data_IF_633882243016
#
_entry.id   IF_633882243016
#
_cell.length_a   1.000
_cell.length_b   1.000
_cell.length_c   1.000
_cell.angle_alpha   90.00
_cell.angle_beta   90.00
_cell.angle_gamma   90.00
#
_symmetry.space_group_name_H-M   'P 1'
#
loop_
_entity.id
_entity.type
_entity.pdbx_description
1 polymer ?
#
# COMPACT_ATOMS: atom_id res chain seq x y z
N UNK A 1 -72.63 27.70 27.17
CA UNK A 1 -71.01 28.04 27.32
C UNK A 1 -70.64 25.91 27.98
N UNK A 2 -69.78 25.50 27.60
CA UNK A 2 -68.92 25.72 26.61
C UNK A 2 -68.74 23.99 26.00
N UNK A 3 -68.19 23.96 24.66
CA UNK A 3 -67.52 22.20 24.45
C UNK A 3 -66.22 21.77 24.74
N UNK A 4 -65.57 20.97 25.29
CA UNK A 4 -65.06 20.36 25.21
C UNK A 4 -64.59 18.80 25.08
N UNK A 5 -63.62 18.07 25.00
CA UNK A 5 -63.70 16.53 23.82
C UNK A 5 -63.14 15.63 24.63
N UNK A 6 -63.55 14.31 23.79
CA UNK A 6 -63.14 13.18 24.35
C UNK A 6 -62.66 12.66 23.22
N UNK A 7 -61.97 12.14 22.16
CA UNK A 7 -60.66 11.09 22.45
C UNK A 7 -61.09 10.06 21.61
N UNK A 8 -60.88 10.23 19.98
CA UNK A 8 -60.61 8.59 19.52
C UNK A 8 -59.43 8.16 19.45
N UNK A 9 -59.83 6.70 20.03
CA UNK A 9 -58.69 6.19 20.71
C UNK A 9 -58.24 5.24 19.16
N UNK A 10 -57.09 5.27 18.56
CA UNK A 10 -55.99 4.93 17.95
C UNK A 10 -55.82 4.08 17.84
N UNK A 11 -56.00 2.55 17.17
CA UNK A 11 -55.91 1.46 16.95
C UNK A 11 -54.39 1.16 16.36
N UNK A 12 -53.44 0.23 17.49
CA UNK A 12 -52.22 -0.19 16.91
C UNK A 12 -52.88 -1.64 16.58
N UNK A 13 -52.18 -1.67 15.47
CA UNK A 13 -52.06 -3.06 14.15
C UNK A 13 -50.47 -3.32 14.91
N UNK A 14 -50.50 -4.74 15.13
CA UNK A 14 -49.11 -4.90 15.28
C UNK A 14 -48.92 -5.68 14.11
N UNK A 15 -48.00 -5.52 13.30
CA UNK A 15 -47.95 -6.42 12.18
C UNK A 15 -46.09 -7.35 12.45
N UNK A 16 -46.71 -8.34 12.60
CA UNK A 16 -45.54 -9.14 12.97
C UNK A 16 -44.90 -9.41 11.59
N UNK A 17 -43.36 -9.10 11.77
CA UNK A 17 -42.43 -9.55 10.80
C UNK A 17 -41.51 -10.75 11.21
N UNK A 18 -41.61 -11.86 10.87
CA UNK A 18 -41.07 -12.89 10.94
C UNK A 18 -39.59 -12.36 10.31
N UNK A 19 -38.23 -13.19 10.86
CA UNK A 19 -37.43 -12.62 11.23
C UNK A 19 -36.92 -13.89 8.86
N UNK A 20 -36.77 -13.04 8.63
CA UNK A 20 -35.86 -13.07 7.06
C UNK A 20 -34.60 -14.36 7.52
N UNK A 21 -34.70 -15.76 6.65
CA UNK A 21 -33.46 -15.95 6.70
C UNK A 21 -32.53 -15.64 5.96
N UNK A 22 -31.02 -15.51 6.32
CA UNK A 22 -29.95 -15.27 5.78
C UNK A 22 -29.70 -15.80 4.42
N UNK A 23 -28.94 -15.55 3.30
CA UNK A 23 -29.21 -16.06 2.37
C UNK A 23 -27.60 -16.92 2.59
N UNK A 24 -27.64 -18.29 2.09
CA UNK A 24 -26.45 -19.10 1.99
C UNK A 24 -25.85 -18.74 0.52
N UNK A 25 -24.18 -18.26 1.38
CA UNK A 25 -23.05 -17.88 0.21
C UNK A 25 -23.26 -19.09 -0.57
N UNK A 26 -23.59 -18.98 -1.81
CA UNK A 26 -23.17 -19.16 -3.17
C UNK A 26 -21.55 -19.28 -3.66
N UNK A 27 -20.68 -20.03 -3.96
CA UNK A 27 -19.58 -20.02 -4.46
C UNK A 27 -19.62 -19.95 -5.72
N UNK A 28 -19.24 -18.65 -6.15
CA UNK A 28 -18.55 -18.36 -8.35
C UNK A 28 -18.10 -19.79 -8.83
N UNK A 29 -18.45 -20.50 -10.00
CA UNK A 29 -17.38 -20.91 -10.66
C UNK A 29 -16.27 -20.31 -11.21
N UNK A 30 -15.32 -21.02 -11.84
CA UNK A 30 -14.14 -20.00 -12.77
C UNK A 30 -14.17 -20.07 -13.92
N UNK A 31 -14.24 -18.58 -14.26
CA UNK A 31 -14.55 -18.59 -16.05
C UNK A 31 -15.55 -17.20 -16.73
N UNK A 32 -16.21 -16.00 -15.64
CA UNK A 32 -17.08 -15.14 -16.17
C UNK A 32 -16.14 -14.20 -16.24
N UNK A 33 -16.32 -13.72 -17.39
CA UNK A 33 -16.27 -11.93 -17.54
C UNK A 33 -16.87 -11.32 -16.46
N UNK A 34 -16.35 -10.23 -16.09
CA UNK A 34 -15.95 -9.07 -15.04
C UNK A 34 -17.76 -8.30 -15.55
N UNK A 35 -18.41 -8.90 -15.04
CA UNK A 35 -19.91 -8.21 -14.85
C UNK A 35 -19.79 -6.39 -15.12
N UNK A 36 -20.39 -5.53 -15.78
CA UNK A 36 -20.75 -4.27 -16.04
C UNK A 36 -20.76 -3.96 -14.79
N UNK A 37 -21.64 -4.56 -13.96
CA UNK A 37 -21.80 -3.72 -12.57
C UNK A 37 -20.62 -4.37 -12.09
N UNK A 38 -19.79 -5.10 -11.61
CA UNK A 38 -18.45 -5.13 -10.98
C UNK A 38 -17.57 -3.99 -11.48
N UNK A 39 -17.84 -3.95 -12.65
CA UNK A 39 -17.01 -2.67 -13.28
C UNK A 39 -17.88 -1.41 -13.16
N UNK A 40 -18.44 -1.16 -12.88
CA UNK A 40 -19.39 -0.02 -12.39
C UNK A 40 -19.18 0.41 -11.09
N UNK A 41 -18.67 -0.49 -10.13
CA UNK A 41 -18.55 -0.38 -8.44
C UNK A 41 -17.15 -0.02 -8.57
N UNK A 42 -16.09 -0.71 -9.31
CA UNK A 42 -14.86 -0.24 -9.37
C UNK A 42 -15.04 1.19 -9.91
N UNK A 43 -15.54 1.72 -10.86
CA UNK A 43 -15.61 2.86 -11.54
C UNK A 43 -15.72 3.59 -10.70
N UNK A 44 -16.41 3.33 -9.46
CA UNK A 44 -17.38 4.29 -8.85
C UNK A 44 -16.63 4.39 -7.44
N UNK A 45 -15.74 3.13 -7.06
CA UNK A 45 -15.04 2.97 -6.07
C UNK A 45 -13.62 3.97 -6.47
N UNK A 46 -13.56 4.27 -7.99
CA UNK A 46 -12.66 5.05 -8.43
C UNK A 46 -12.71 6.36 -8.07
N UNK A 47 -14.16 6.67 -8.36
CA UNK A 47 -14.41 8.34 -7.88
C UNK A 47 -14.72 8.83 -6.75
N UNK A 48 -14.96 8.05 -5.58
CA UNK A 48 -15.36 8.75 -4.84
C UNK A 48 -14.65 8.39 -3.55
N UNK A 49 -13.30 8.65 -3.60
CA UNK A 49 -12.54 9.37 -2.45
C UNK A 49 -11.98 10.80 -2.58
N UNK A 50 -12.71 11.43 -3.72
CA UNK A 50 -12.33 12.71 -2.96
C UNK A 50 -13.71 12.95 -2.67
N UNK A 51 -13.95 14.08 -1.26
CA UNK A 51 -15.15 14.69 -1.32
C UNK A 51 -15.07 15.65 -2.29
N UNK A 52 -16.46 16.51 -2.87
CA UNK A 52 -16.65 17.21 -3.39
C UNK A 52 -16.22 18.82 -2.57
N UNK A 53 -14.81 18.73 -2.65
CA UNK A 53 -14.41 20.02 -2.12
C UNK A 53 -14.14 21.04 -2.95
N UNK A 54 -14.76 22.00 -2.31
CA UNK A 54 -14.20 23.50 -3.04
C UNK A 54 -12.88 23.48 -3.58
N UNK A 55 -13.10 24.47 -4.78
CA UNK A 55 -11.69 24.68 -5.49
C UNK A 55 -10.87 25.02 -5.02
N UNK A 56 -10.82 25.75 -4.21
CA UNK A 56 -10.14 26.30 -3.46
C UNK A 56 -9.33 25.36 -2.50
N UNK A 57 -10.17 24.86 -1.66
CA UNK A 57 -9.45 23.19 -0.74
C UNK A 57 -8.73 22.15 -1.79
N UNK A 58 -8.88 22.10 -3.20
CA UNK A 58 -8.74 21.05 -3.85
C UNK A 58 -6.70 21.90 -4.14
N UNK A 59 -7.03 22.95 -4.32
CA UNK A 59 -5.43 23.63 -4.33
C UNK A 59 -4.69 23.32 -3.39
N UNK A 60 -4.92 22.97 -2.38
CA UNK A 60 -4.17 23.30 -1.17
C UNK A 60 -3.68 21.51 -0.99
N UNK A 61 -4.09 20.74 -1.37
CA UNK A 61 -3.50 19.52 -1.72
C UNK A 61 -2.62 18.84 -2.73
N UNK A 62 -1.68 18.69 -2.01
CA UNK A 62 -0.60 17.80 -2.76
C UNK A 62 -0.32 16.34 -2.87
N UNK A 63 0.13 15.76 -4.08
CA UNK A 63 0.27 14.59 -4.70
C UNK A 63 1.74 14.26 -4.28
N UNK A 64 2.18 13.27 -3.44
CA UNK A 64 3.19 12.25 -3.74
C UNK A 64 3.18 10.75 -3.74
N UNK A 65 4.03 10.47 -5.16
CA UNK A 65 4.07 9.47 -5.92
C UNK A 65 5.19 8.70 -4.98
N UNK A 66 5.32 7.53 -4.74
CA UNK A 66 6.28 6.68 -3.52
C UNK A 66 7.97 7.02 -5.01
N UNK A 67 7.42 7.14 -6.13
CA UNK A 67 8.68 7.32 -7.11
C UNK A 67 9.27 9.07 -7.09
N UNK A 68 9.02 9.66 -6.38
CA UNK A 68 9.36 10.95 -6.51
C UNK A 68 10.51 10.61 -5.33
N UNK A 69 10.54 10.01 -4.55
CA UNK A 69 12.14 10.03 -3.54
C UNK A 69 12.72 8.69 -3.78
N UNK A 70 12.34 7.85 -4.81
CA UNK A 70 13.24 6.77 -5.03
C UNK A 70 14.52 6.81 -5.39
N UNK A 71 15.52 6.34 -4.39
CA UNK A 71 16.67 6.71 -4.83
C UNK A 71 16.95 5.62 -6.34
N UNK A 72 16.34 4.70 -6.54
CA UNK A 72 16.82 3.58 -7.78
C UNK A 72 16.38 4.30 -9.23
N UNK A 73 15.28 5.12 -9.22
CA UNK A 73 15.20 5.65 -9.86
C UNK A 73 15.41 7.21 -10.76
N UNK A 74 15.76 7.24 -12.09
CA UNK A 74 16.62 8.76 -12.60
C UNK A 74 15.68 9.97 -12.71
N UNK A 75 15.93 10.82 -12.46
CA UNK A 75 14.59 12.34 -12.90
C UNK A 75 14.04 12.13 -13.95
N UNK A 76 14.27 11.14 -14.79
CA UNK A 76 13.84 11.32 -15.96
C UNK A 76 12.58 10.19 -15.77
N UNK A 77 12.26 9.13 -14.91
CA UNK A 77 11.85 8.36 -14.44
C UNK A 77 10.83 9.01 -13.43
N UNK A 78 10.88 10.46 -12.73
CA UNK A 78 9.97 10.53 -11.94
C UNK A 78 10.57 10.93 -10.58
N UNK A 79 12.22 10.93 -10.22
CA UNK A 79 12.80 11.59 -9.17
C UNK A 79 12.62 13.03 -9.45
N UNK A 80 12.10 13.17 -7.53
CA UNK A 80 12.23 14.95 -7.36
C UNK A 80 12.63 15.61 -6.62
N UNK A 81 13.96 14.52 -5.83
CA UNK A 81 15.19 15.36 -5.15
C UNK A 81 16.31 14.96 -5.35
N UNK A 82 17.17 15.13 -5.04
CA UNK A 82 18.65 14.51 -4.88
C UNK A 82 18.76 13.00 -4.79
N UNK A 83 19.71 12.24 -5.15
CA UNK A 83 19.34 10.70 -4.99
C UNK A 83 19.69 10.62 -3.46
N UNK A 84 20.85 11.53 -3.30
CA UNK A 84 21.70 11.47 -1.48
C UNK A 84 20.53 11.12 -0.42
N UNK A 85 19.82 12.23 -0.75
CA UNK A 85 18.41 12.55 -0.11
C UNK A 85 17.32 11.33 -0.24
N UNK A 86 17.24 10.25 -1.58
CA UNK A 86 16.17 9.71 -1.50
C UNK A 86 16.08 8.47 -0.66
N UNK A 87 15.64 7.53 -0.89
CA UNK A 87 15.41 5.98 -0.42
C UNK A 87 14.92 4.93 -1.54
N UNK A 88 15.61 3.65 -1.09
CA UNK A 88 15.55 2.88 -1.74
C UNK A 88 14.10 2.26 -1.64
N UNK A 89 13.39 1.80 -3.14
CA UNK A 89 11.90 1.38 -2.88
C UNK A 89 10.33 1.61 -1.94
N UNK A 90 10.73 2.92 -2.18
CA UNK A 90 9.63 3.97 -1.26
C UNK A 90 7.99 2.94 -1.39
N UNK A 91 7.33 2.74 -0.48
CA UNK A 91 6.16 2.20 -0.80
C UNK A 91 4.70 3.71 -0.41
N UNK A 92 3.41 3.30 -1.06
CA UNK A 92 3.29 4.72 -0.33
C UNK A 92 2.18 4.47 0.86
N UNK A 93 2.32 3.44 1.53
CA UNK A 93 1.80 3.15 2.74
C UNK A 93 2.69 3.83 3.66
N UNK A 94 4.27 3.73 3.52
CA UNK A 94 5.37 4.14 4.56
C UNK A 94 5.04 5.62 4.37
N UNK A 95 4.88 6.54 3.08
CA UNK A 95 4.42 7.39 2.82
C UNK A 95 3.45 8.38 3.91
N UNK A 96 2.41 7.18 3.95
CA UNK A 96 1.23 7.43 4.16
C UNK A 96 1.54 7.61 6.04
N UNK A 97 1.97 6.89 6.50
CA UNK A 97 2.57 6.35 7.77
C UNK A 97 3.33 7.15 8.83
N UNK A 98 4.13 7.93 7.66
CA UNK A 98 4.95 9.11 7.86
C UNK A 98 4.39 10.68 8.34
N UNK A 99 3.52 10.86 7.48
CA UNK A 99 2.69 12.11 7.21
C UNK A 99 1.47 12.00 8.17
N UNK A 100 0.81 10.40 8.34
CA UNK A 100 -0.61 10.59 9.58
C UNK A 100 0.48 10.60 10.87
N UNK A 101 1.45 10.38 11.15
CA UNK A 101 2.50 10.19 12.53
C UNK A 101 1.99 11.82 12.85
N UNK A 102 2.07 13.09 12.19
CA UNK A 102 1.74 14.38 12.69
C UNK A 102 0.67 15.01 12.34
N UNK A 103 -0.41 14.61 12.59
CA UNK A 103 -1.96 14.79 12.17
C UNK A 103 -2.18 16.65 12.38
N UNK A 104 -1.15 17.08 13.87
CA UNK A 104 -0.99 18.55 13.75
C UNK A 104 -0.73 18.80 12.44
N UNK A 105 0.55 18.53 11.87
CA UNK A 105 0.62 19.52 10.75
C UNK A 105 0.12 19.18 9.05
N UNK A 106 -0.24 17.94 9.38
CA UNK A 106 -0.68 17.41 8.12
C UNK A 106 -1.99 16.22 8.09
N UNK A 107 -2.86 17.07 6.90
CA UNK A 107 -4.02 16.01 6.86
C UNK A 107 -3.84 15.15 5.54
N UNK A 108 -4.47 13.88 5.63
CA UNK A 108 -3.35 12.87 4.53
C UNK A 108 -4.63 12.01 3.83
N UNK A 109 -4.48 11.97 2.73
CA UNK A 109 -5.17 10.30 2.40
C UNK A 109 -4.54 9.64 1.45
N UNK A 110 -5.08 8.34 1.62
CA UNK A 110 -3.86 7.21 0.81
C UNK A 110 -4.81 6.93 -0.43
N UNK A 111 -4.30 6.88 -1.36
CA UNK A 111 -4.99 6.29 -2.56
C UNK A 111 -4.15 5.05 -3.13
N UNK A 112 -4.46 3.80 -3.39
CA UNK A 112 -3.64 2.37 -3.55
C UNK A 112 -4.04 2.09 -5.10
N UNK A 113 -4.99 2.26 -5.29
CA UNK A 113 -5.55 1.86 -6.91
C UNK A 113 -4.55 2.81 -8.33
N UNK A 114 -3.99 3.84 -8.19
CA UNK A 114 -3.55 4.59 -8.56
C UNK A 114 -2.21 4.18 -9.45
N UNK A 115 -1.75 3.94 -11.07
CA UNK A 115 -0.74 3.89 -11.25
C UNK A 115 0.31 5.59 -11.23
N UNK A 116 1.34 5.24 -11.27
CA UNK A 116 2.51 7.08 -11.60
C UNK A 116 2.43 6.48 -13.23
N UNK A 117 2.56 7.99 -13.63
CA UNK A 117 2.62 7.75 -15.37
C UNK A 117 3.51 7.41 -16.01
N UNK A 118 4.48 7.18 -15.22
CA UNK A 118 6.00 6.81 -16.01
C UNK A 118 6.65 5.35 -15.36
N UNK A 119 5.81 4.97 -14.51
CA UNK A 119 6.28 3.72 -14.33
C UNK A 119 6.11 2.55 -15.35
N UNK A 120 6.71 1.84 -15.67
CA UNK A 120 7.01 0.67 -16.65
C UNK A 120 6.43 -0.29 -16.00
N UNK A 121 6.33 -0.88 -14.77
CA UNK A 121 5.39 -2.11 -14.37
C UNK A 121 4.36 -1.38 -13.68
N UNK A 122 3.24 -1.57 -14.53
CA UNK A 122 1.76 -1.22 -13.75
C UNK A 122 1.22 -2.50 -13.28
N UNK A 123 1.90 -3.25 -13.38
CA UNK A 123 0.91 -4.58 -12.94
C UNK A 123 1.47 -4.90 -11.26
N UNK A 124 2.30 -4.35 -11.12
CA UNK A 124 3.20 -4.94 -9.76
C UNK A 124 2.28 -4.12 -8.63
N UNK A 125 1.38 -4.21 -7.80
CA UNK A 125 0.76 -3.68 -6.32
C UNK A 125 1.35 -2.98 -5.55
N UNK A 126 3.17 -3.23 -5.47
CA UNK A 126 3.55 -2.69 -4.34
C UNK A 126 4.45 -1.03 -5.22
N UNK A 127 4.21 -0.51 -6.10
CA UNK A 127 4.47 -0.38 -6.87
C UNK A 127 3.17 0.89 -7.23
N UNK A 128 2.09 0.93 -7.28
CA UNK A 128 0.80 1.65 -6.99
C UNK A 128 0.93 2.48 -5.74
N UNK A 129 0.08 3.63 -5.63
CA UNK A 129 -0.75 4.00 -5.15
C UNK A 129 -0.14 5.44 -4.95
N UNK A 130 -0.55 6.82 -4.26
CA UNK A 130 -0.28 7.71 -4.02
C UNK A 130 -1.01 8.27 -2.75
N UNK A 131 -0.18 9.54 -1.97
CA UNK A 131 -0.59 9.70 -1.06
C UNK A 131 -1.13 11.27 -1.29
N UNK A 132 -2.45 11.93 -0.96
CA UNK A 132 -2.26 13.67 -0.99
C UNK A 132 -2.47 13.26 0.55
N UNK A 133 -1.68 14.78 0.71
CA UNK A 133 -1.35 15.56 1.40
C UNK A 133 -1.74 17.29 1.49
N UNK A 134 -2.09 17.82 2.66
CA UNK A 134 -2.25 18.98 2.88
C UNK A 134 -1.70 19.33 4.18
N UNK A 135 -1.02 20.90 4.55
CA UNK A 135 -0.27 21.37 5.11
C UNK A 135 -1.20 21.91 5.92
N UNK A 136 -1.33 21.54 7.14
CA UNK A 136 -1.86 22.46 7.71
C UNK A 136 -1.46 23.82 8.56
N UNK A 137 -1.52 25.06 8.12
CA UNK A 137 -0.49 26.01 8.23
C UNK A 137 -1.50 26.27 9.68
N UNK A 138 -0.56 26.14 10.97
CA UNK A 138 -0.78 26.49 12.15
C UNK A 138 0.37 27.89 12.06
N UNK A 139 -0.36 29.24 12.51
CA UNK A 139 0.50 30.49 12.63
C UNK A 139 2.02 30.46 13.53
N UNK A 140 1.74 29.30 14.38
CA UNK A 140 2.68 29.79 15.66
C UNK A 140 3.98 28.20 14.83
N UNK A 141 3.64 27.36 14.05
CA UNK A 141 4.40 26.43 13.73
C UNK A 141 4.91 26.23 11.87
N UNK A 142 5.04 26.91 11.09
CA UNK A 142 4.73 26.92 9.93
C UNK A 142 6.40 25.77 9.28
N UNK A 143 6.53 24.74 10.16
CA UNK A 143 7.35 23.91 9.73
C UNK A 143 7.96 23.36 8.13
N UNK A 144 7.00 23.45 7.25
CA UNK A 144 6.89 23.14 6.39
C UNK A 144 6.39 24.20 5.20
N UNK A 145 7.09 25.00 4.19
CA UNK A 145 6.87 25.98 3.40
C UNK A 145 6.65 24.98 2.05
N UNK A 146 7.55 24.38 1.72
CA UNK A 146 6.97 23.95 0.12
C UNK A 146 7.33 22.38 0.10
N UNK A 147 6.62 21.77 -1.00
CA UNK A 147 6.54 20.30 -0.92
C UNK A 147 7.94 19.93 -0.89
N UNK A 148 8.88 20.29 -1.27
CA UNK A 148 9.86 19.53 -1.89
C UNK A 148 10.97 20.09 -0.29
N UNK A 149 10.31 20.20 0.77
CA UNK A 149 11.02 20.03 2.02
C UNK A 149 10.24 19.07 3.08
N UNK A 150 8.47 18.86 2.77
CA UNK A 150 7.94 17.64 2.98
C UNK A 150 8.69 16.07 1.99
N UNK A 151 8.85 16.35 1.12
CA UNK A 151 9.61 15.23 -0.06
C UNK A 151 10.84 14.90 0.90
N UNK A 152 11.63 15.98 1.33
CA UNK A 152 13.18 15.32 2.24
C UNK A 152 12.90 14.63 3.58
N UNK A 153 11.66 15.90 3.99
CA UNK A 153 11.44 14.94 5.12
C UNK A 153 10.67 13.47 5.10
N UNK A 154 10.07 13.30 4.68
CA UNK A 154 9.32 11.78 4.11
C UNK A 154 10.56 10.81 4.34
N UNK A 155 11.17 11.52 3.44
CA UNK A 155 12.80 10.11 2.46
C UNK A 155 13.34 10.23 3.92
N UNK A 156 13.47 10.74 4.81
CA UNK A 156 14.50 10.76 6.22
C UNK A 156 13.58 9.90 7.29
N UNK A 157 12.43 9.89 7.87
CA UNK A 157 11.65 9.21 8.83
C UNK A 157 11.78 7.91 7.87
N UNK A 158 11.24 7.83 6.69
CA UNK A 158 10.72 6.30 6.09
C UNK A 158 11.99 4.95 6.84
N UNK A 159 13.23 5.28 6.77
CA UNK A 159 14.24 4.35 7.21
C UNK A 159 14.37 3.74 8.88
N UNK A 160 13.74 5.13 9.21
CA UNK A 160 13.47 4.85 10.99
C UNK A 160 12.13 4.17 11.54
N UNK A 161 11.23 4.20 10.23
CA UNK A 161 9.94 3.32 10.37
C UNK A 161 9.97 1.60 11.07
N UNK A 162 9.34 1.33 12.06
CA UNK A 162 9.48 -0.10 12.30
C UNK A 162 9.33 -0.94 11.35
N UNK A 163 8.86 -1.35 10.36
CA UNK A 163 8.51 -1.56 9.28
C UNK A 163 9.90 -1.87 8.72
N UNK A 164 10.63 -1.18 8.41
CA UNK A 164 11.91 -1.29 7.81
C UNK A 164 13.05 -1.61 9.14
N UNK A 165 12.75 -1.52 10.31
CA UNK A 165 13.79 -2.16 10.49
C UNK A 165 13.55 -3.84 11.04
N UNK A 166 12.55 -4.25 11.01
CA UNK A 166 12.53 -5.52 11.22
C UNK A 166 11.44 -6.27 10.39
N UNK A 167 11.98 -6.86 9.28
CA UNK A 167 11.62 -7.04 7.76
C UNK A 167 10.57 -8.45 8.23
N UNK A 168 11.13 -9.75 9.19
CA UNK A 168 10.56 -10.67 9.09
C UNK A 168 8.99 -10.31 9.69
N UNK A 169 8.20 -9.73 10.42
CA UNK A 169 7.43 -9.73 10.85
C UNK A 169 6.28 -8.87 9.98
N UNK A 170 6.28 -8.14 8.50
CA UNK A 170 5.62 -7.26 8.35
C UNK A 170 5.67 -8.34 6.86
N UNK A 171 5.85 -9.82 6.56
CA UNK A 171 5.43 -10.69 5.72
C UNK A 171 4.24 -11.59 6.14
N UNK A 172 3.90 -11.48 7.24
CA UNK A 172 3.13 -12.78 8.34
C UNK A 172 2.01 -12.19 7.99
N UNK A 173 1.09 -11.37 7.17
CA UNK A 173 0.12 -10.64 7.51
C UNK A 173 -0.44 -10.51 5.71
N UNK A 174 0.33 -11.26 4.99
CA UNK A 174 -0.49 -11.63 3.70
C UNK A 174 -0.70 -13.19 3.48
N UNK A 175 -0.78 -13.41 4.54
CA UNK A 175 -1.15 -15.40 4.49
C UNK A 175 -2.06 -15.94 5.56
N UNK A 176 -3.21 -15.48 5.99
CA UNK A 176 -4.11 -15.89 6.40
C UNK A 176 -5.41 -16.48 5.48
N UNK A 177 -4.90 -17.36 5.05
CA UNK A 177 -5.73 -18.80 4.35
C UNK A 177 -5.38 -20.02 4.59
N UNK A 178 -6.14 -20.31 5.24
CA UNK A 178 -5.77 -21.60 5.64
C UNK A 178 -5.66 -22.61 6.58
N UNK A 179 -6.71 -22.83 7.38
CA UNK A 179 -6.82 -22.91 8.81
C UNK A 179 -7.09 -25.08 8.35
N UNK A 180 -7.02 -25.76 8.98
CA UNK A 180 -7.51 -26.84 9.59
C UNK A 180 -6.70 -28.37 8.65
N UNK A 181 -6.19 -29.27 8.75
CA UNK A 181 -5.82 -29.50 10.12
C UNK A 181 -5.66 -30.94 10.40
N UNK A 182 -4.58 -31.65 10.71
CA UNK A 182 -4.47 -33.05 11.53
C UNK A 182 -4.17 -33.73 10.68
N UNK A 183 -3.16 -34.58 11.06
CA UNK A 183 -3.10 -36.35 11.01
C UNK A 183 -2.12 -37.00 10.41
N UNK A 184 -0.86 -37.78 11.13
CA UNK A 184 -0.21 -38.81 11.33
C UNK A 184 0.36 -40.08 10.54
N UNK A 185 1.79 -40.01 10.28
CA UNK A 185 1.89 -41.14 10.52
C UNK A 185 2.57 -42.30 8.82
N UNK A 186 4.06 -42.09 8.90
CA UNK A 186 4.24 -43.49 9.03
C UNK A 186 5.70 -43.43 8.46
N UNK A 187 6.24 -44.38 9.87
CA UNK A 187 7.29 -44.74 9.91
C UNK A 187 8.64 -45.35 8.70
N UNK A 188 9.12 -45.53 8.48
CA UNK A 188 10.21 -46.37 7.97
C UNK A 188 11.64 -46.10 7.47
N UNK A 189 12.04 -46.24 8.61
CA UNK A 189 13.64 -46.64 8.94
C UNK A 189 14.25 -47.95 8.07
N UNK A 190 15.05 -47.20 6.31
CA UNK A 190 16.32 -48.18 6.03
C UNK A 190 17.53 -47.56 6.25
N UNK A 191 18.71 -47.82 6.51
CA UNK A 191 20.19 -47.85 6.32
C UNK A 191 20.24 -47.66 4.97
N UNK A 192 21.57 -47.21 4.64
CA UNK A 192 22.24 -47.87 3.79
C UNK A 192 23.25 -46.98 2.86
N UNK A 193 24.63 -46.69 3.21
CA UNK A 193 26.18 -46.06 2.44
C UNK A 193 26.28 -45.21 2.34
N UNK A 194 27.66 -44.65 3.13
CA UNK A 194 28.52 -44.34 2.62
C UNK A 194 28.84 -43.64 0.96
N UNK A 195 29.89 -42.59 0.88
CA UNK A 195 30.54 -41.70 0.04
C UNK A 195 31.08 -42.01 -1.01
N UNK A 196 30.97 -41.27 -2.60
CA UNK A 196 31.65 -41.30 -3.45
C UNK A 196 32.73 -40.42 -3.43
N UNK A 197 33.95 -39.92 -3.43
CA UNK A 197 34.63 -39.13 -3.87
C UNK A 197 34.72 -39.61 -5.44
N UNK A 198 34.99 -38.06 -5.50
CA UNK A 198 35.55 -37.70 -7.17
C UNK A 198 36.87 -36.54 -6.89
N UNK A 199 37.98 -37.42 -6.76
CA UNK A 199 39.22 -36.10 -6.91
C UNK A 199 39.13 -36.34 -8.26
N UNK A 200 39.71 -34.76 -9.26
CA UNK A 200 40.70 -34.63 -10.26
C UNK A 200 40.45 -33.26 -10.39
N UNK A 201 41.55 -32.53 -9.87
CA UNK A 201 42.77 -31.75 -10.00
C UNK A 201 43.07 -30.59 -10.82
N UNK A 202 43.53 -29.90 -10.22
CA UNK A 202 43.75 -28.34 -10.92
C UNK A 202 45.16 -28.26 -12.11
N UNK A 203 45.04 -27.76 -13.26
CA UNK A 203 46.33 -27.30 -13.81
C UNK A 203 45.77 -25.90 -14.04
N UNK A 204 47.30 -25.17 -14.10
CA UNK A 204 47.45 -23.22 -13.89
C UNK A 204 48.13 -23.03 -15.40
N UNK A 205 48.38 -21.79 -15.04
CA UNK A 205 48.91 -20.90 -16.16
C UNK A 205 48.01 -19.92 -16.80
N UNK A 206 48.59 -18.33 -16.84
CA UNK A 206 49.33 -17.93 -16.41
C UNK A 206 49.09 -16.12 -17.39
N UNK A 207 49.76 -15.69 -16.24
CA UNK A 207 49.73 -14.15 -17.35
C UNK A 207 48.70 -13.13 -16.94
N UNK A 208 49.65 -11.99 -16.46
CA UNK A 208 50.31 -10.92 -16.56
C UNK A 208 50.06 -9.80 -17.14
N UNK A 209 49.59 -8.72 -16.36
CA UNK A 209 49.23 -7.75 -17.09
C UNK A 209 49.02 -6.24 -16.75
N UNK A 210 49.92 -5.76 -16.60
CA UNK A 210 50.10 -4.61 -15.74
C UNK A 210 49.75 -3.36 -17.08
N UNK A 211 49.13 -2.34 -17.19
CA UNK A 211 48.97 -1.05 -18.02
C UNK A 211 47.97 0.04 -17.49
N UNK A 212 48.49 0.43 -16.59
CA UNK A 212 48.88 2.02 -16.57
C UNK A 212 48.16 3.08 -17.39
N UNK A 213 47.56 3.57 -16.82
CA UNK A 213 47.28 5.09 -16.50
C UNK A 213 47.06 5.89 -18.56
N UNK A 214 46.17 6.32 -18.51
CA UNK A 214 45.76 7.22 -19.62
C UNK A 214 45.14 8.42 -19.41
N UNK A 215 45.76 9.56 -19.23
CA UNK A 215 44.76 11.07 -19.28
C UNK A 215 44.32 11.37 -20.53
N UNK A 216 43.67 12.02 -21.35
CA UNK A 216 43.53 12.98 -22.11
C UNK A 216 41.81 14.07 -21.94
#
# INVERSE_FOLDING_TARGET
>A
MARRPKQQQQQQQVNQQQPAAAPVAMVPPPGMMMSAQHQQIMMQALKSNVPNLDPNETKQWHTIYPQYINSNLTVDRGRRIGRSKCIADPMAEEIFNVLAANPQQFQVQLNMYKCYCRELDKENIRLRGYVKYRIINNEQQQQFKNKRQVLQYVASMIPKLKSRQNPQKSQQQQTSGSGGGGGQQSEQTIKTQQPSQRQQQPQPQGGGGKKKNRRK
#
